data_IF_091229614645
#
_entry.id   IF_091229614645
#
_cell.length_a   1.000
_cell.length_b   1.000
_cell.length_c   1.000
_cell.angle_alpha   90.00
_cell.angle_beta   90.00
_cell.angle_gamma   90.00
#
_symmetry.space_group_name_H-M   'P 1'
#
loop_
_entity.id
_entity.type
_entity.pdbx_description
1 polymer ?
#
# COMPACT_ATOMS: atom_id res chain seq x y z
N UNK A 1 -26.05 6.75 35.96
CA UNK A 1 -26.84 5.87 35.64
C UNK A 1 -25.74 4.57 35.48
N UNK A 2 -24.66 3.90 36.29
CA UNK A 2 -23.98 3.16 36.93
C UNK A 2 -23.46 2.10 35.01
N UNK A 3 -23.90 2.52 34.20
CA UNK A 3 -23.59 1.89 32.88
C UNK A 3 -22.07 2.08 32.87
N UNK A 4 -21.00 2.47 33.02
CA UNK A 4 -19.91 2.56 32.85
C UNK A 4 -19.69 1.14 33.47
N UNK A 5 -19.80 0.85 34.42
CA UNK A 5 -19.06 -0.51 34.92
C UNK A 5 -19.97 -1.65 34.86
N UNK A 6 -21.10 -1.90 33.69
CA UNK A 6 -21.34 -2.39 32.44
C UNK A 6 -21.63 -2.40 31.34
N UNK A 7 -20.54 -2.20 30.87
CA UNK A 7 -20.43 -1.31 29.04
C UNK A 7 -18.84 -1.77 28.93
N UNK A 8 -18.57 -2.01 27.66
CA UNK A 8 -17.19 -2.34 27.60
C UNK A 8 -17.23 -1.38 26.41
N UNK A 9 -16.29 -0.79 26.40
CA UNK A 9 -15.53 0.23 25.53
C UNK A 9 -14.48 -0.29 24.34
N UNK A 10 -14.55 0.08 23.09
CA UNK A 10 -13.30 0.19 22.29
C UNK A 10 -13.49 0.98 21.32
N UNK A 11 -12.19 1.37 21.31
CA UNK A 11 -11.72 2.75 21.19
C UNK A 11 -10.30 2.17 19.91
N UNK A 12 -10.60 2.38 18.63
CA UNK A 12 -9.69 1.44 17.48
C UNK A 12 -9.47 2.58 16.56
N UNK A 13 -8.58 2.57 15.78
CA UNK A 13 -8.24 2.65 14.34
C UNK A 13 -8.53 2.03 13.21
N UNK A 14 -8.90 2.68 11.89
CA UNK A 14 -9.06 1.66 11.10
C UNK A 14 -7.86 1.39 10.13
N UNK A 15 -7.13 2.61 10.08
CA UNK A 15 -5.68 2.50 9.29
C UNK A 15 -5.27 3.76 9.74
N UNK A 16 -3.59 4.05 9.45
CA UNK A 16 -2.78 4.91 9.84
C UNK A 16 -2.93 5.85 8.60
N UNK A 17 -1.62 6.77 9.00
CA UNK A 17 -0.77 7.62 8.47
C UNK A 17 0.10 8.13 8.02
N UNK A 18 1.09 7.93 6.82
CA UNK A 18 2.14 8.05 6.77
C UNK A 18 2.68 9.30 7.34
N UNK A 19 1.89 10.37 6.82
CA UNK A 19 2.27 11.96 7.63
C UNK A 19 3.20 12.41 6.58
N UNK A 20 4.29 11.92 5.40
CA UNK A 20 4.94 12.24 5.08
C UNK A 20 6.67 11.68 5.75
N UNK A 21 6.18 10.58 6.70
CA UNK A 21 6.75 9.63 6.96
C UNK A 21 7.98 8.57 6.06
N UNK A 22 8.43 8.37 5.42
CA UNK A 22 9.90 8.16 4.28
C UNK A 22 9.47 8.49 3.14
N UNK A 23 9.28 10.09 3.10
CA UNK A 23 8.35 10.69 1.65
C UNK A 23 7.27 10.40 1.42
N UNK A 24 6.48 9.44 1.93
CA UNK A 24 4.94 8.71 1.73
C UNK A 24 4.17 9.59 2.16
N UNK A 25 3.06 10.03 1.48
CA UNK A 25 2.10 10.49 2.23
C UNK A 25 1.00 9.47 1.56
N UNK A 26 -0.25 9.24 2.68
CA UNK A 26 -1.37 8.59 2.77
C UNK A 26 -1.06 7.34 3.34
N UNK A 27 -1.52 5.77 3.27
CA UNK A 27 -1.80 4.88 3.85
C UNK A 27 -1.74 3.92 2.86
N UNK A 28 -1.12 3.33 2.22
CA UNK A 28 -1.23 2.77 1.42
C UNK A 28 -0.10 1.42 1.33
N UNK A 29 0.48 1.52 2.36
CA UNK A 29 1.95 0.71 2.73
C UNK A 29 1.69 0.21 3.68
N UNK A 30 2.95 -0.83 4.11
CA UNK A 30 3.31 -1.76 4.99
C UNK A 30 3.86 -1.36 6.52
N UNK A 31 4.45 0.43 6.20
CA UNK A 31 5.00 0.19 7.72
C UNK A 31 4.08 0.74 8.95
N UNK A 32 4.55 1.07 9.40
CA UNK A 32 3.94 0.78 11.26
C UNK A 32 3.07 2.33 11.19
N UNK A 33 3.24 3.46 10.53
CA UNK A 33 2.54 4.35 10.14
C UNK A 33 1.92 4.40 9.85
N UNK A 34 1.06 3.47 8.48
CA UNK A 34 0.23 3.10 7.61
C UNK A 34 -0.55 2.19 8.59
N UNK A 35 0.20 1.16 9.22
CA UNK A 35 -0.40 -0.50 9.81
C UNK A 35 -1.13 -0.40 10.97
N UNK A 36 -0.18 0.18 11.65
CA UNK A 36 -0.61 0.52 13.55
C UNK A 36 -1.16 1.13 13.78
N UNK A 37 -2.61 1.28 14.43
CA UNK A 37 -3.84 1.87 14.57
C UNK A 37 -3.64 1.74 16.15
N UNK A 38 -4.28 2.26 16.93
CA UNK A 38 -4.55 2.41 18.27
C UNK A 38 -5.76 1.17 18.69
N UNK A 39 -5.65 0.56 19.97
CA UNK A 39 -6.41 -0.39 20.13
C UNK A 39 -6.77 -0.25 21.71
N UNK A 40 -7.83 0.20 22.26
CA UNK A 40 -7.95 0.39 23.27
C UNK A 40 -9.35 -0.36 24.08
N UNK A 41 -9.28 -1.24 25.07
CA UNK A 41 -10.45 -2.02 25.67
C UNK A 41 -10.39 -1.84 26.92
N UNK A 42 -11.41 -1.13 27.10
CA UNK A 42 -12.31 -1.10 28.80
C UNK A 42 -13.34 -2.05 29.07
N UNK A 43 -12.83 -2.81 29.86
CA UNK A 43 -13.70 -4.25 30.09
C UNK A 43 -13.82 -4.27 31.81
N UNK A 44 -14.97 -3.52 32.39
CA UNK A 44 -14.36 -3.05 33.97
C UNK A 44 -15.12 -4.82 34.64
N UNK A 45 -15.53 -5.77 33.95
CA UNK A 45 -15.92 -7.43 34.97
C UNK A 45 -14.93 -8.50 34.09
N UNK A 46 -14.31 -7.59 32.87
CA UNK A 46 -13.56 -9.14 32.33
C UNK A 46 -11.80 -9.19 32.04
N UNK A 47 -11.54 -8.04 32.35
CA UNK A 47 -9.92 -7.42 32.15
C UNK A 47 -9.82 -7.46 33.73
N UNK A 48 -8.47 -8.25 33.89
CA UNK A 48 -8.01 -8.40 35.29
C UNK A 48 -6.91 -7.41 35.82
N UNK A 49 -6.41 -7.25 34.10
CA UNK A 49 -5.07 -6.47 34.20
C UNK A 49 -5.21 -4.53 33.28
N UNK A 50 -4.42 -3.65 34.83
CA UNK A 50 -4.82 -2.79 33.53
C UNK A 50 -3.62 -2.59 33.03
N UNK A 51 -3.16 -1.89 32.36
CA UNK A 51 -1.94 -1.61 30.99
C UNK A 51 -2.00 -1.63 30.07
N UNK A 52 -0.50 -1.56 29.55
CA UNK A 52 -0.18 -2.02 27.97
C UNK A 52 0.22 -3.91 27.26
N UNK A 53 -0.26 -4.08 26.56
CA UNK A 53 0.10 -5.58 25.74
C UNK A 53 1.26 -4.97 24.83
N UNK A 54 2.39 -5.44 24.48
CA UNK A 54 2.96 -5.45 22.80
C UNK A 54 2.94 -6.87 22.20
N UNK A 55 1.74 -7.68 22.67
CA UNK A 55 1.23 -8.73 21.96
C UNK A 55 0.72 -8.00 20.58
N UNK A 56 0.88 -8.59 19.63
CA UNK A 56 0.16 -8.35 18.09
C UNK A 56 -1.59 -8.56 18.21
N UNK A 57 -1.97 -7.68 17.44
CA UNK A 57 -3.61 -7.39 17.45
C UNK A 57 -4.05 -7.51 16.56
N UNK A 58 -4.87 -8.09 15.77
CA UNK A 58 -5.40 -7.47 14.38
C UNK A 58 -6.72 -7.20 14.55
N UNK A 59 -7.64 -6.36 13.10
CA UNK A 59 -9.02 -5.59 14.08
C UNK A 59 -9.91 -6.88 13.79
N UNK A 60 -9.26 -7.80 12.91
CA UNK A 60 -10.39 -8.81 12.90
C UNK A 60 -10.44 -10.22 13.99
N UNK A 61 -9.90 -9.59 15.77
CA UNK A 61 -9.52 -10.36 16.87
C UNK A 61 -10.84 -9.51 17.29
N UNK A 62 -10.96 -8.16 17.07
CA UNK A 62 -11.99 -7.31 17.83
C UNK A 62 -13.60 -8.06 17.56
N UNK A 63 -14.05 -8.61 16.38
CA UNK A 63 -15.56 -9.39 16.57
C UNK A 63 -15.55 -10.16 17.75
N UNK A 64 -14.74 -11.17 17.03
CA UNK A 64 -14.22 -12.79 17.82
C UNK A 64 -14.09 -12.57 19.69
N UNK A 65 -13.14 -11.40 20.11
CA UNK A 65 -13.32 -10.96 21.56
C UNK A 65 -14.88 -10.23 21.81
N UNK A 66 -15.56 -9.41 21.39
CA UNK A 66 -16.42 -9.15 21.51
C UNK A 66 -17.95 -10.37 21.53
N UNK A 67 -17.80 -11.30 21.04
CA UNK A 67 -18.75 -12.01 20.64
C UNK A 67 -18.26 -12.91 22.29
N UNK A 68 -16.83 -13.44 22.25
CA UNK A 68 -16.67 -14.17 23.46
C UNK A 68 -16.92 -13.60 24.61
N UNK A 69 -16.84 -11.82 24.97
CA UNK A 69 -17.10 -11.64 25.88
C UNK A 69 -18.43 -11.37 26.55
N UNK A 70 -19.37 -11.46 25.11
CA UNK A 70 -21.09 -11.64 25.52
C UNK A 70 -21.35 -12.74 25.60
N UNK A 71 -20.20 -14.11 25.99
CA UNK A 71 -20.79 -15.21 25.69
C UNK A 71 -21.53 -16.00 24.74
N UNK A 72 -21.59 -15.13 23.39
CA UNK A 72 -21.92 -15.46 22.39
C UNK A 72 -20.66 -16.51 21.49
N UNK A 73 -20.89 -17.22 20.83
CA UNK A 73 -20.33 -18.38 19.73
C UNK A 73 -20.16 -17.54 18.93
N UNK A 74 -19.17 -17.60 17.96
CA UNK A 74 -18.37 -17.07 16.86
C UNK A 74 -18.13 -17.62 16.02
N UNK A 75 -18.64 -17.84 14.49
CA UNK A 75 -18.46 -18.71 13.36
C UNK A 75 -17.18 -19.13 13.32
N UNK A 76 -16.86 -20.57 13.02
CA UNK A 76 -15.45 -21.28 13.26
C UNK A 76 -14.25 -20.78 12.19
N UNK A 77 -14.92 -20.54 10.89
CA UNK A 77 -14.38 -20.02 10.03
C UNK A 77 -13.90 -18.43 10.14
N UNK A 78 -14.16 -17.50 11.10
CA UNK A 78 -13.49 -16.34 11.64
C UNK A 78 -12.26 -16.22 11.70
N UNK A 79 -11.20 -15.67 10.68
CA UNK A 79 -9.46 -15.08 11.03
C UNK A 79 -8.97 -14.95 12.52
N UNK A 80 -10.23 -13.96 13.05
CA UNK A 80 -9.72 -13.55 13.96
C UNK A 80 -9.76 -14.56 15.58
N UNK A 81 -8.90 -14.16 16.37
CA UNK A 81 -8.21 -14.60 17.32
C UNK A 81 -9.52 -14.02 18.85
N UNK A 82 -9.63 -14.27 19.88
CA UNK A 82 -10.04 -13.93 21.08
C UNK A 82 -9.28 -13.71 21.73
N UNK A 83 -9.48 -12.42 22.54
CA UNK A 83 -7.82 -11.56 23.24
C UNK A 83 -8.43 -11.61 24.64
N UNK A 84 -9.74 -12.37 25.05
CA UNK A 84 -10.12 -12.37 26.55
C UNK A 84 -8.56 -12.70 27.47
N UNK A 85 -7.75 -13.63 26.99
CA UNK A 85 -6.48 -14.38 27.43
C UNK A 85 -5.32 -12.78 28.26
N UNK A 86 -5.06 -12.40 27.38
CA UNK A 86 -4.66 -11.13 27.24
C UNK A 86 -5.42 -10.00 28.31
N UNK A 87 -6.53 -9.81 28.13
CA UNK A 87 -7.37 -8.93 29.26
C UNK A 87 -7.24 -9.62 30.27
N UNK A 88 -7.00 -10.92 30.67
CA UNK A 88 -6.73 -11.26 31.85
C UNK A 88 -5.30 -11.41 32.79
N UNK A 89 -4.36 -11.06 31.46
CA UNK A 89 -2.90 -11.28 31.60
C UNK A 89 -2.37 -12.31 31.87
N UNK A 90 -2.84 -13.41 31.06
CA UNK A 90 -2.52 -14.38 30.76
C UNK A 90 -1.21 -14.20 29.72
N UNK A 91 0.39 -14.54 30.11
CA UNK A 91 1.20 -15.22 29.14
C UNK A 91 1.33 -16.25 27.85
N UNK A 92 0.23 -16.91 28.57
CA UNK A 92 0.10 -18.62 27.81
C UNK A 92 -1.48 -18.37 26.96
N UNK A 93 -1.44 -17.72 25.44
CA UNK A 93 -2.34 -17.29 24.28
C UNK A 93 -2.13 -17.84 23.03
N UNK A 94 -1.20 -17.96 22.97
CA UNK A 94 -0.57 -18.03 21.41
C UNK A 94 -0.96 -17.04 20.25
N UNK A 95 -0.94 -16.02 20.65
CA UNK A 95 -1.27 -14.46 20.04
C UNK A 95 0.15 -13.54 19.72
N UNK A 96 0.93 -14.59 18.75
CA UNK A 96 2.85 -14.18 18.72
C UNK A 96 2.66 -13.37 17.76
N UNK A 97 1.51 -13.58 16.44
CA UNK A 97 2.14 -12.82 15.14
C UNK A 97 0.40 -11.75 14.89
N UNK A 98 0.24 -11.11 14.03
CA UNK A 98 -0.60 -10.51 12.84
C UNK A 98 0.05 -10.23 11.63
N UNK A 99 -1.24 -10.04 10.78
CA UNK A 99 -0.96 -10.19 9.07
C UNK A 99 -2.47 -8.73 8.91
N UNK A 100 -1.13 -8.30 7.81
CA UNK A 100 -2.06 -7.10 7.36
C UNK A 100 -2.06 -7.30 5.28
N UNK A 101 -2.85 -7.16 4.68
CA UNK A 101 -2.64 -7.22 3.05
C UNK A 101 -2.94 -5.81 2.39
N UNK A 102 -2.58 -5.83 1.24
CA UNK A 102 -2.97 -4.97 0.24
C UNK A 102 -2.71 -5.70 -0.78
N UNK A 103 -3.87 -5.66 -1.47
CA UNK A 103 -4.45 -6.47 -2.62
C UNK A 103 -4.76 -5.55 -3.96
N UNK A 104 -4.26 -4.25 -4.36
CA UNK A 104 -4.86 -3.72 -5.37
C UNK A 104 -3.94 -4.22 -6.81
N UNK A 105 -4.74 -4.94 -7.74
CA UNK A 105 -4.53 -4.96 -9.27
C UNK A 105 -4.70 -4.10 -10.07
N UNK A 106 -5.78 -3.02 -9.55
CA UNK A 106 -6.32 -2.33 -10.69
C UNK A 106 -5.74 -0.79 -10.66
N UNK A 107 -5.65 -0.71 -9.32
CA UNK A 107 -5.31 1.27 -9.33
C UNK A 107 -3.93 1.35 -9.39
N UNK A 108 -4.04 2.30 -9.70
CA UNK A 108 -2.27 3.55 -9.69
C UNK A 108 -2.11 2.92 -8.46
N UNK A 109 -1.85 2.49 -7.30
CA UNK A 109 -1.37 2.02 -5.93
C UNK A 109 -0.82 0.39 -6.01
N UNK A 110 -1.34 -0.47 -7.28
CA UNK A 110 -1.07 -1.41 -7.59
C UNK A 110 1.06 -2.25 -7.09
N UNK A 111 1.49 -0.96 -7.40
CA UNK A 111 3.09 -1.27 -6.84
C UNK A 111 3.44 -1.07 -5.16
N UNK A 112 1.68 -1.59 -4.66
CA UNK A 112 2.54 -1.31 -3.55
C UNK A 112 1.26 -2.71 -2.62
N UNK A 113 0.99 -3.51 -3.98
CA UNK A 113 0.81 -4.89 -3.31
C UNK A 113 1.37 -5.64 -2.52
N UNK A 114 1.11 -6.48 -1.15
CA UNK A 114 1.76 -6.73 -0.16
C UNK A 114 1.26 -7.70 0.79
N UNK A 115 1.73 -8.33 1.53
CA UNK A 115 1.29 -9.09 2.43
C UNK A 115 2.78 -9.10 3.46
N UNK A 116 2.43 -8.41 4.94
CA UNK A 116 3.40 -8.24 6.12
C UNK A 116 2.53 -9.48 7.10
N UNK A 117 3.50 -10.17 7.83
CA UNK A 117 3.66 -10.52 9.27
C UNK A 117 4.51 -9.86 9.84
N UNK A 118 3.67 -9.24 10.91
CA UNK A 118 4.65 -9.09 12.38
C UNK A 118 4.78 -10.08 13.43
N UNK A 119 5.45 -10.12 14.57
CA UNK A 119 5.03 -10.48 15.84
C UNK A 119 5.74 -8.89 16.82
N UNK A 120 5.84 -9.29 17.79
CA UNK A 120 6.41 -8.04 18.64
C UNK A 120 7.89 -8.26 18.34
N UNK A 121 8.63 -8.63 17.64
CA UNK A 121 9.70 -7.70 17.68
C UNK A 121 10.27 -8.15 15.92
N UNK A 122 10.07 -8.63 14.98
CA UNK A 122 10.16 -8.66 14.31
C UNK A 122 8.73 -8.81 12.97
N UNK A 123 9.01 -7.61 11.57
CA UNK A 123 7.62 -7.78 10.64
C UNK A 123 9.08 -7.98 9.87
N UNK A 124 8.04 -8.88 8.76
CA UNK A 124 8.23 -9.25 7.38
C UNK A 124 7.26 -8.67 6.75
N UNK A 125 7.83 -8.34 5.26
CA UNK A 125 6.83 -7.91 4.15
C UNK A 125 7.09 -8.40 3.33
N UNK A 126 6.60 -8.74 2.27
CA UNK A 126 6.46 -9.82 1.27
C UNK A 126 5.42 -8.58 -0.29
N UNK A 127 5.98 -8.64 -1.21
CA UNK A 127 5.71 -7.85 -2.09
C UNK A 127 5.74 -8.65 -3.41
N UNK A 128 4.03 -8.48 -4.33
CA UNK A 128 4.21 -9.30 -5.40
C UNK A 128 4.95 -9.48 -6.23
N UNK A 129 5.67 -8.27 -6.95
CA UNK A 129 6.88 -7.63 -7.53
C UNK A 129 8.20 -9.02 -7.30
N UNK A 130 8.64 -9.45 -8.78
CA UNK A 130 9.47 -10.59 -8.19
C UNK A 130 11.48 -9.36 -8.38
N UNK A 131 11.35 -8.26 -8.60
CA UNK A 131 12.48 -7.32 -8.49
C UNK A 131 11.90 -6.81 -7.00
N UNK A 132 11.15 -6.56 -6.57
CA UNK A 132 10.95 -5.84 -5.20
C UNK A 132 11.51 -7.17 -4.03
N UNK A 133 12.20 -6.68 -3.46
CA UNK A 133 13.07 -7.79 -2.14
C UNK A 133 12.20 -7.70 -0.83
N UNK A 134 12.09 -9.12 -0.53
CA UNK A 134 11.59 -9.05 0.93
C UNK A 134 12.03 -7.49 2.04
N UNK A 135 11.53 -7.43 2.71
CA UNK A 135 11.68 -6.47 3.78
C UNK A 135 11.76 -6.89 5.04
N UNK A 136 12.76 -7.41 5.81
CA UNK A 136 12.52 -7.57 7.53
C UNK A 136 12.88 -6.74 8.09
N UNK A 137 12.85 -6.06 9.19
CA UNK A 137 12.77 -5.09 10.44
C UNK A 137 12.44 -5.53 11.46
N UNK A 138 13.66 -5.88 12.30
CA UNK A 138 13.65 -5.56 13.96
C UNK A 138 12.88 -4.20 14.97
N UNK A 139 11.33 -4.20 14.98
CA UNK A 139 11.19 -2.71 15.31
C UNK A 139 11.27 -2.95 17.28
N UNK A 140 12.11 -3.29 17.94
CA UNK A 140 12.60 -3.37 18.77
C UNK A 140 13.87 -2.47 18.75
N UNK A 141 14.82 -2.83 17.99
CA UNK A 141 16.10 -1.90 17.53
C UNK A 141 15.94 -0.94 16.56
N UNK A 142 14.85 -0.82 15.66
CA UNK A 142 14.29 0.09 14.45
C UNK A 142 12.94 0.30 14.74
N UNK A 143 12.29 1.04 15.51
CA UNK A 143 11.09 0.95 15.34
C UNK A 143 10.06 2.08 14.34
N UNK A 144 11.07 2.49 13.75
CA UNK A 144 10.92 3.18 12.72
C UNK A 144 11.38 2.98 11.23
N UNK A 145 11.33 1.48 11.14
CA UNK A 145 11.39 0.43 10.14
C UNK A 145 12.40 1.31 8.80
N UNK A 146 13.53 1.63 9.06
CA UNK A 146 14.41 2.39 8.41
C UNK A 146 15.59 2.01 7.61
N UNK A 147 15.74 0.40 8.18
CA UNK A 147 16.40 -0.54 7.94
C UNK A 147 16.19 -1.98 7.64
N UNK A 148 15.98 -1.83 6.44
CA UNK A 148 15.84 -3.38 6.06
C UNK A 148 16.92 -4.23 5.77
N UNK A 149 16.43 -5.67 6.86
CA UNK A 149 17.37 -6.63 7.40
C UNK A 149 17.57 -8.15 6.26
N UNK A 150 16.38 -8.40 6.00
CA UNK A 150 16.14 -9.35 5.12
C UNK A 150 17.60 -9.73 4.44
N UNK A 151 18.61 -9.24 4.15
CA UNK A 151 19.07 -9.73 3.38
C UNK A 151 20.32 -10.60 4.15
N UNK A 152 20.49 -9.97 5.79
CA UNK A 152 21.47 -10.17 6.50
C UNK A 152 21.59 -11.55 6.75
N UNK A 153 22.87 -12.66 6.59
CA UNK A 153 22.66 -14.25 6.63
C UNK A 153 22.04 -14.66 8.08
N UNK A 154 22.80 -13.94 9.53
CA UNK A 154 22.21 -14.16 10.39
C UNK A 154 20.77 -14.07 10.77
N UNK A 155 20.11 -13.74 9.57
CA UNK A 155 18.61 -13.63 10.21
C UNK A 155 17.95 -14.49 9.26
N UNK A 156 18.44 -15.01 8.78
CA UNK A 156 18.17 -15.83 7.69
C UNK A 156 16.93 -17.20 8.22
N UNK A 157 17.31 -17.26 9.51
CA UNK A 157 16.05 -18.28 9.95
C UNK A 157 14.66 -17.67 10.44
N UNK A 158 15.15 -16.40 10.85
CA UNK A 158 14.08 -15.27 11.32
C UNK A 158 13.31 -15.34 10.57
N UNK A 159 13.76 -14.71 9.19
CA UNK A 159 12.81 -14.76 8.05
C UNK A 159 12.07 -15.60 7.44
N UNK A 160 12.82 -16.94 7.30
CA UNK A 160 12.28 -18.10 6.70
C UNK A 160 11.52 -18.50 7.63
N UNK A 161 11.09 -18.43 9.28
CA UNK A 161 10.16 -18.57 10.53
C UNK A 161 9.41 -17.72 9.70
N UNK A 162 9.31 -16.68 9.37
CA UNK A 162 8.04 -16.02 9.30
C UNK A 162 7.35 -15.99 8.28
N UNK A 163 8.58 -16.51 6.67
CA UNK A 163 7.71 -16.57 5.45
C UNK A 163 7.19 -18.00 5.33
N UNK A 164 7.50 -19.25 6.32
CA UNK A 164 6.21 -20.16 6.62
C UNK A 164 5.34 -19.55 7.39
N UNK A 165 5.09 -19.09 8.71
CA UNK A 165 4.10 -18.60 8.57
C UNK A 165 2.85 -17.85 8.44
N UNK A 166 3.28 -16.82 7.19
CA UNK A 166 2.32 -16.03 6.28
C UNK A 166 2.11 -17.03 5.24
N UNK A 167 2.98 -18.07 4.61
CA UNK A 167 2.58 -19.00 3.81
C UNK A 167 1.50 -19.71 4.17
N UNK A 168 1.65 -20.10 5.84
CA UNK A 168 0.35 -20.97 5.78
C UNK A 168 -1.03 -20.17 6.24
N UNK A 169 -0.63 -19.09 6.62
CA UNK A 169 -1.93 -17.85 7.37
C UNK A 169 -3.05 -18.18 5.30
N UNK A 170 -2.31 -17.96 4.28
CA UNK A 170 -2.67 -17.45 2.80
C UNK A 170 -2.99 -19.06 2.59
N UNK A 171 -1.99 -20.12 2.28
CA UNK A 171 -3.34 -21.74 2.17
C UNK A 171 -4.33 -21.38 2.82
N UNK A 172 -4.43 -21.36 4.54
CA UNK A 172 -5.54 -21.55 5.24
C UNK A 172 -6.46 -20.82 4.77
N UNK A 173 -6.61 -19.53 4.38
CA UNK A 173 -7.33 -18.36 4.06
C UNK A 173 -7.94 -18.28 2.23
N UNK A 174 -7.32 -19.48 1.64
CA UNK A 174 -7.36 -18.89 0.34
C UNK A 174 -6.74 -18.07 -0.65
N UNK A 175 -5.78 -17.56 -0.29
CA UNK A 175 -5.25 -16.31 -0.38
C UNK A 175 -4.45 -15.97 -1.95
N UNK A 176 -4.93 -15.10 -2.79
CA UNK A 176 -4.40 -15.78 -4.10
C UNK A 176 -3.03 -15.25 -4.17
N UNK A 177 -2.30 -14.49 -3.29
CA UNK A 177 -0.94 -14.52 -3.12
C UNK A 177 -0.01 -15.53 -2.84
N UNK A 178 -0.76 -16.56 -2.70
CA UNK A 178 0.11 -17.95 -2.03
C UNK A 178 0.29 -18.37 -3.80
N UNK A 179 -0.14 -17.94 -4.88
CA UNK A 179 0.40 -18.33 -6.19
C UNK A 179 1.71 -17.29 -6.50
N UNK A 180 1.75 -16.10 -5.77
CA UNK A 180 3.14 -15.27 -6.14
C UNK A 180 4.23 -15.77 -6.72
N UNK A 181 5.15 -15.88 -7.28
CA UNK A 181 6.22 -15.97 -8.50
C UNK A 181 7.32 -16.02 -6.65
N UNK A 182 8.07 -17.40 -6.84
CA UNK A 182 9.00 -17.07 -5.81
C UNK A 182 10.04 -16.30 -6.58
N UNK A 183 10.17 -15.90 -5.16
CA UNK A 183 11.82 -14.58 -5.63
C UNK A 183 13.23 -15.38 -5.60
N UNK A 184 14.36 -15.62 -6.02
CA UNK A 184 15.23 -15.89 -5.73
C UNK A 184 16.11 -16.05 -4.99
N UNK A 185 16.08 -15.13 -3.96
CA UNK A 185 16.92 -14.53 -2.75
C UNK A 185 17.93 -13.71 -3.78
N UNK A 186 17.79 -12.78 -4.95
CA UNK A 186 18.68 -12.07 -5.13
C UNK A 186 18.46 -10.02 -5.02
N UNK A 187 18.52 -9.86 -4.24
CA UNK A 187 18.21 -8.00 -3.20
C UNK A 187 18.77 -7.25 -4.60
N UNK A 188 18.13 -6.82 -5.28
CA UNK A 188 18.36 -5.45 -6.56
C UNK A 188 19.23 -4.60 -5.83
N UNK A 189 20.16 -4.21 -6.34
CA UNK A 189 21.22 -3.47 -6.46
C UNK A 189 20.29 -2.23 -7.05
N UNK A 190 19.67 -1.44 -5.70
CA UNK A 190 19.18 -0.40 -5.84
C UNK A 190 19.63 1.11 -6.75
N UNK A 191 21.01 0.53 -6.45
CA UNK A 191 21.94 1.98 -7.52
C UNK A 191 21.97 1.64 -9.15
N UNK A 192 22.09 0.16 -9.27
CA UNK A 192 21.45 -0.26 -10.76
C UNK A 192 20.06 0.05 -11.34
N UNK A 193 19.06 -0.06 -10.03
CA UNK A 193 18.13 0.34 -10.91
C UNK A 193 17.52 1.70 -10.80
N UNK A 194 17.58 2.11 -10.06
CA UNK A 194 18.09 4.10 -10.11
C UNK A 194 18.87 4.36 -11.79
N UNK A 195 20.18 3.78 -11.93
CA UNK A 195 20.65 3.70 -13.19
C UNK A 195 20.06 3.22 -14.21
N UNK A 196 19.33 1.98 -14.36
CA UNK A 196 18.53 1.45 -15.61
C UNK A 196 17.02 2.15 -15.45
N UNK A 197 16.15 2.63 -14.53
CA UNK A 197 15.42 3.50 -14.73
C UNK A 197 15.50 5.17 -14.96
N UNK A 198 16.59 5.55 -14.83
CA UNK A 198 17.18 6.72 -15.31
C UNK A 198 17.77 6.67 -16.74
N UNK A 199 18.02 6.00 -17.56
CA UNK A 199 18.69 4.98 -18.53
C UNK A 199 17.18 5.06 -19.33
N UNK A 200 16.90 4.27 -19.01
CA UNK A 200 15.21 4.19 -19.56
C UNK A 200 14.76 5.38 -19.92
N UNK A 201 14.30 6.20 -18.88
CA UNK A 201 14.45 7.65 -18.75
C UNK A 201 15.15 8.29 -19.67
N UNK A 202 15.68 8.66 -20.14
CA UNK A 202 16.77 9.18 -20.68
C UNK A 202 16.16 8.67 -22.06
N UNK A 203 16.17 7.66 -22.13
CA UNK A 203 15.62 6.93 -23.65
C UNK A 203 14.85 7.25 -23.91
N UNK A 204 13.40 7.12 -23.27
CA UNK A 204 12.47 7.96 -23.46
C UNK A 204 12.12 9.67 -23.42
N UNK A 205 13.08 10.03 -23.20
CA UNK A 205 13.43 11.60 -23.01
C UNK A 205 13.50 11.72 -24.58
N UNK A 206 14.62 10.75 -25.64
CA UNK A 206 15.10 11.74 -26.38
C UNK A 206 13.70 11.25 -27.85
N UNK A 207 13.05 12.64 -27.66
CA UNK A 207 12.61 13.30 -28.90
C UNK A 207 12.39 14.70 -27.96
N UNK A 208 12.77 15.62 -28.79
CA UNK A 208 13.01 16.89 -28.10
C UNK A 208 11.38 17.44 -28.00
N UNK A 209 10.85 18.47 -27.23
CA UNK A 209 9.66 19.15 -27.50
C UNK A 209 9.25 19.41 -28.49
N UNK A 210 8.22 19.04 -29.01
CA UNK A 210 7.59 19.44 -30.11
C UNK A 210 7.13 21.11 -30.41
N UNK A 211 7.08 22.16 -30.94
CA UNK A 211 6.20 23.56 -30.46
C UNK A 211 4.94 23.14 -31.31
N UNK A 212 4.17 23.26 -29.85
CA UNK A 212 2.28 23.38 -30.64
C UNK A 212 2.21 24.73 -30.09
N UNK A 213 0.86 25.37 -30.63
CA UNK A 213 0.05 26.05 -30.60
C UNK A 213 -0.39 25.99 -29.47
N UNK A 214 0.05 26.68 -28.23
CA UNK A 214 -0.82 26.78 -27.07
C UNK A 214 -2.01 27.34 -26.98
N UNK A 215 -3.21 27.81 -27.88
CA UNK A 215 -4.11 28.10 -28.35
C UNK A 215 -4.89 26.75 -28.53
N UNK A 216 -4.49 25.80 -28.78
CA UNK A 216 -5.10 24.55 -28.40
C UNK A 216 -5.20 24.23 -27.44
N UNK A 217 -4.68 24.52 -26.58
CA UNK A 217 -4.80 23.29 -24.96
C UNK A 217 -6.24 23.63 -24.38
N UNK A 218 -6.59 25.07 -24.66
CA UNK A 218 -8.54 25.30 -23.97
C UNK A 218 -8.85 24.06 -24.46
N UNK A 219 -8.80 23.54 -25.40
CA UNK A 219 -9.12 22.32 -25.70
C UNK A 219 -9.25 21.10 -24.95
N UNK A 220 -7.99 21.04 -24.06
CA UNK A 220 -7.59 19.87 -23.80
C UNK A 220 -8.07 19.89 -22.03
N UNK A 221 -8.44 21.37 -21.62
CA UNK A 221 -8.85 21.65 -19.99
C UNK A 221 -9.46 20.84 -20.07
N UNK A 222 -10.10 20.24 -18.59
CA UNK A 222 -11.28 19.53 -18.28
C UNK A 222 -10.77 18.50 -17.31
N UNK A 223 -12.04 17.91 -16.93
CA UNK A 223 -11.72 17.15 -15.62
C UNK A 223 -11.93 15.44 -16.69
N UNK A 224 -11.32 14.41 -16.55
CA UNK A 224 -11.27 13.34 -16.91
C UNK A 224 -11.09 12.00 -16.08
N UNK A 225 -12.06 11.16 -15.82
CA UNK A 225 -12.18 9.99 -15.26
C UNK A 225 -11.69 8.87 -16.02
N UNK A 226 -10.84 7.84 -15.37
CA UNK A 226 -10.23 7.31 -16.43
C UNK A 226 -11.34 5.75 -16.00
N UNK A 227 -11.22 4.45 -16.73
CA UNK A 227 -11.69 3.53 -15.99
C UNK A 227 -11.66 2.54 -14.77
N UNK A 228 -10.67 3.11 -14.30
CA UNK A 228 -10.07 3.02 -13.10
C UNK A 228 -10.63 3.77 -12.04
N UNK A 229 -11.32 4.17 -12.31
CA UNK A 229 -12.17 5.77 -11.39
C UNK A 229 -11.51 6.60 -10.57
N UNK A 230 -10.27 6.55 -11.16
CA UNK A 230 -8.77 7.92 -11.01
C UNK A 230 -9.98 9.03 -11.55
N UNK A 231 -9.50 9.73 -11.13
CA UNK A 231 -10.19 11.33 -11.80
C UNK A 231 -8.92 12.11 -11.80
N UNK A 232 -8.58 12.90 -12.72
CA UNK A 232 -7.71 14.16 -13.17
C UNK A 232 -7.70 14.95 -13.80
N UNK A 233 -7.19 15.87 -13.19
CA UNK A 233 -8.09 17.71 -13.99
C UNK A 233 -6.59 18.17 -14.76
N UNK A 234 -6.38 18.60 -16.10
CA UNK A 234 -5.92 18.96 -16.99
C UNK A 234 -6.27 20.64 -16.65
N UNK A 235 -5.41 21.45 -16.62
CA UNK A 235 -5.46 22.82 -16.59
C UNK A 235 -3.96 23.50 -17.67
N UNK A 236 -4.98 24.40 -18.17
CA UNK A 236 -3.77 25.12 -19.08
C UNK A 236 -3.40 26.75 -18.05
N UNK A 237 -1.94 26.59 -18.09
CA UNK A 237 -1.44 28.03 -17.44
C UNK A 237 -0.24 28.68 -18.05
N UNK A 238 -0.31 29.63 -18.25
CA UNK A 238 1.17 29.97 -19.09
C UNK A 238 1.52 29.74 -20.52
N UNK A 239 0.50 29.10 -21.01
CA UNK A 239 1.08 28.45 -22.44
C UNK A 239 1.32 27.11 -22.26
N UNK A 240 0.99 26.37 -21.07
CA UNK A 240 1.34 25.34 -20.60
C UNK A 240 0.49 24.09 -20.12
N UNK A 241 0.59 22.84 -20.42
CA UNK A 241 -0.77 21.83 -19.49
C UNK A 241 0.10 21.59 -18.11
N UNK A 242 -0.94 21.47 -17.31
CA UNK A 242 -0.43 21.18 -16.22
C UNK A 242 -1.76 19.88 -16.03
N UNK A 243 -0.86 18.51 -15.61
CA UNK A 243 -1.86 16.94 -14.35
C UNK A 243 -2.22 17.51 -13.45
N UNK A 244 -3.18 17.28 -12.67
CA UNK A 244 -3.57 17.15 -11.18
C UNK A 244 -4.18 15.56 -11.11
N UNK A 245 -4.00 14.92 -10.56
CA UNK A 245 -4.49 13.61 -10.08
C UNK A 245 -4.84 13.83 -8.57
N UNK A 246 -5.96 12.71 -8.52
CA UNK A 246 -6.33 12.70 -6.88
C UNK A 246 -5.68 12.90 -6.09
N UNK A 247 -4.65 12.06 -5.82
CA UNK A 247 -3.87 11.93 -4.58
C UNK A 247 -2.74 13.21 -4.56
N UNK A 248 -2.94 14.15 -5.06
CA UNK A 248 -2.27 15.33 -4.95
C UNK A 248 -0.66 15.04 -5.82
N UNK A 249 -0.05 16.47 -6.58
CA UNK A 249 0.81 16.39 -7.45
C UNK A 249 0.47 17.00 -8.29
N UNK A 250 0.53 18.29 -8.95
CA UNK A 250 0.64 19.41 -10.05
C UNK A 250 1.54 19.64 -11.10
N UNK A 251 1.56 18.24 -12.22
CA UNK A 251 2.73 18.43 -13.44
C UNK A 251 2.65 18.50 -14.38
N UNK A 252 3.37 19.53 -15.34
CA UNK A 252 3.54 19.92 -16.21
C UNK A 252 3.39 18.56 -17.43
N UNK A 253 2.85 18.90 -18.58
CA UNK A 253 2.86 17.86 -19.45
C UNK A 253 3.56 18.57 -20.72
N UNK A 254 4.49 17.57 -21.20
CA UNK A 254 5.46 18.15 -22.09
C UNK A 254 4.93 18.15 -23.47
N UNK A 255 5.14 18.81 -24.43
CA UNK A 255 4.58 18.16 -25.75
C UNK A 255 5.26 17.62 -26.69
N UNK A 256 4.37 16.50 -27.50
CA UNK A 256 5.17 15.39 -28.11
C UNK A 256 4.58 15.71 -29.69
N UNK A 257 3.30 15.90 -29.86
CA UNK A 257 2.94 16.23 -31.20
C UNK A 257 1.13 16.93 -30.60
N UNK A 258 0.35 17.37 -31.42
CA UNK A 258 -0.26 17.95 -31.10
C UNK A 258 -1.32 17.73 -29.99
N UNK A 259 -1.33 16.06 -29.99
CA UNK A 259 -2.21 15.33 -29.04
C UNK A 259 -1.50 14.91 -28.41
N UNK A 260 -0.44 14.89 -28.73
CA UNK A 260 0.25 13.42 -27.39
C UNK A 260 1.43 14.05 -26.73
N UNK A 261 0.87 14.07 -25.10
CA UNK A 261 1.89 14.61 -24.47
C UNK A 261 2.71 13.93 -23.30
N UNK A 262 3.53 14.03 -22.71
CA UNK A 262 4.34 13.15 -21.50
C UNK A 262 4.15 13.88 -20.18
N UNK A 263 4.23 13.06 -19.07
CA UNK A 263 4.27 13.76 -17.89
C UNK A 263 5.37 13.84 -17.50
N UNK A 264 6.50 15.14 -16.47
CA UNK A 264 7.55 16.06 -16.97
C UNK A 264 8.24 14.86 -15.65
N UNK A 265 7.88 14.18 -14.69
CA UNK A 265 8.57 13.29 -14.03
C UNK A 265 7.86 11.76 -13.83
N UNK A 266 7.04 11.59 -14.42
CA UNK A 266 6.49 10.06 -14.43
C UNK A 266 7.00 9.59 -16.26
N UNK A 267 6.75 8.10 -16.11
CA UNK A 267 6.84 7.00 -17.60
C UNK A 267 5.57 7.38 -17.77
N UNK A 268 4.77 8.30 -18.09
CA UNK A 268 2.86 8.51 -18.36
C UNK A 268 3.21 9.08 -19.46
N UNK A 269 2.95 8.58 -20.49
CA UNK A 269 2.22 9.42 -21.84
C UNK A 269 1.00 9.47 -21.80
N UNK A 270 0.60 10.51 -22.57
CA UNK A 270 -1.04 11.21 -22.32
C UNK A 270 -1.36 11.60 -24.09
N UNK A 271 -2.68 10.82 -24.42
CA UNK A 271 -2.99 11.19 -25.57
C UNK A 271 -4.33 11.84 -25.73
N UNK A 272 -4.95 12.94 -26.16
CA UNK A 272 -6.31 13.83 -25.96
C UNK A 272 -6.63 13.34 -27.46
N UNK A 273 -7.84 12.13 -27.12
CA UNK A 273 -8.15 11.65 -28.79
C UNK A 273 -9.57 12.73 -29.16
N UNK A 274 -9.52 13.06 -30.32
CA UNK A 274 -10.70 13.81 -31.12
C UNK A 274 -11.62 12.87 -32.07
N UNK A 275 -12.86 13.65 -31.96
CA UNK A 275 -13.75 13.68 -32.89
C UNK A 275 -13.87 13.65 -34.39
N UNK A 276 -14.42 13.59 -35.01
CA UNK A 276 -14.69 14.12 -36.71
C UNK A 276 -14.54 15.08 -37.02
N UNK A 277 -15.22 16.12 -35.70
CA UNK A 277 -15.11 17.52 -35.58
C UNK A 277 -13.87 18.15 -35.09
N UNK A 278 -12.69 17.51 -34.87
CA UNK A 278 -11.83 17.82 -33.94
C UNK A 278 -12.01 18.26 -32.22
N UNK A 279 -13.03 17.60 -32.03
CA UNK A 279 -13.29 17.71 -29.99
C UNK A 279 -12.69 16.48 -29.76
N UNK A 280 -12.40 16.64 -28.03
CA UNK A 280 -11.97 16.32 -27.63
C UNK A 280 -12.87 15.58 -26.75
N UNK A 281 -12.32 14.29 -27.05
CA UNK A 281 -13.96 12.93 -26.41
C UNK A 281 -13.33 12.55 -25.07
N UNK A 282 -11.98 11.77 -25.23
CA UNK A 282 -11.12 11.14 -23.89
C UNK A 282 -9.96 11.33 -24.21
N UNK A 283 -9.42 10.74 -23.01
CA UNK A 283 -7.90 11.18 -22.74
C UNK A 283 -7.30 9.46 -22.52
N UNK A 284 -6.58 9.23 -23.62
CA UNK A 284 -6.04 7.98 -23.25
C UNK A 284 -4.44 7.89 -21.82
N UNK A 285 -4.21 7.68 -21.70
CA UNK A 285 -2.96 7.26 -21.10
C UNK A 285 -2.14 5.92 -20.94
N UNK A 286 -1.07 5.76 -21.25
CA UNK A 286 0.04 5.20 -21.83
C UNK A 286 0.82 4.95 -20.55
N UNK A 287 1.71 3.72 -19.83
CA UNK A 287 2.68 3.84 -19.04
C UNK A 287 3.39 2.70 -19.55
N UNK A 288 4.86 3.54 -19.82
CA UNK A 288 5.88 2.16 -20.06
C UNK A 288 6.61 1.82 -19.15
N UNK A 289 7.06 0.87 -18.95
CA UNK A 289 7.79 -0.07 -18.06
C UNK A 289 8.73 -1.19 -18.73
N UNK A 290 9.23 -1.60 -17.99
CA UNK A 290 10.79 -2.53 -17.96
C UNK A 290 10.30 -3.94 -18.57
N UNK A 291 8.70 -4.11 -19.07
CA UNK A 291 8.17 -5.26 -19.68
C UNK A 291 7.22 -5.14 -20.95
N UNK A 292 7.07 -3.56 -21.25
CA UNK A 292 6.24 -2.97 -22.73
C UNK A 292 5.22 -2.38 -22.16
N UNK A 293 4.46 -1.61 -22.84
CA UNK A 293 3.11 -0.87 -22.73
C UNK A 293 2.09 -0.89 -22.62
N UNK A 294 1.56 -0.43 -21.51
CA UNK A 294 0.37 -0.48 -20.98
C UNK A 294 -0.64 0.80 -21.00
N UNK A 295 -1.70 0.43 -22.12
CA UNK A 295 -2.68 1.50 -22.31
C UNK A 295 -4.42 1.65 -21.67
N UNK A 296 -4.87 2.84 -21.25
CA UNK A 296 -6.05 2.70 -20.30
C UNK A 296 -6.59 4.14 -21.04
N UNK A 297 -7.75 3.86 -21.70
CA UNK A 297 -8.86 4.35 -22.06
C UNK A 297 -9.87 5.64 -20.91
#
# INVERSE_FOLDING_TARGET
QGLADNTIVVFLGDNGLMAGSRGVRGRIVPWEESVRVPLIIRAPKFAAVKGRSDDPASSLDIPTTLLALASVAHPKDWGGRDLRPILKGSRKHNIDYAISEWADTESQFRHHTHRLIRTSRHKLVRWDHLDQPDELYDLIADPHETKNIAGKPALRSVRDGLLRRLNAWMVRTNDPARFWAKKNGKTPNHAEEARAESELRASLEDKAPVKVDSRMYEAYAGRYEFVTRVTVSISKEDGRLFFLGDFGGKSELIPKSENEFLHRSLPMRFTFVKDGKGQVTHLVRRISRSGGERTFD
#
